data_IF_903073951301
#
_entry.id   IF_903073951301
#
_cell.length_a   1.000
_cell.length_b   1.000
_cell.length_c   1.000
_cell.angle_alpha   90.00
_cell.angle_beta   90.00
_cell.angle_gamma   90.00
#
_symmetry.space_group_name_H-M   'P 1'
#
loop_
_entity.id
_entity.type
_entity.pdbx_description
1 polymer ?
#
# COMPACT_ATOMS: atom_id res chain seq x y z
N UNK A 1 26.26 -43.12 -10.76
CA UNK A 1 25.30 -43.13 -9.67
C UNK A 1 25.70 -40.94 -9.41
N UNK A 2 26.71 -41.20 -10.05
CA UNK A 2 27.00 -39.30 -9.86
C UNK A 2 26.20 -38.50 -11.04
N UNK A 3 26.13 -38.74 -11.81
CA UNK A 3 24.78 -38.13 -12.69
C UNK A 3 23.38 -37.95 -12.27
N UNK A 4 23.06 -38.63 -11.91
CA UNK A 4 21.56 -38.22 -10.86
C UNK A 4 21.48 -37.34 -9.96
N UNK A 5 22.68 -37.01 -8.81
CA UNK A 5 22.76 -36.48 -7.75
C UNK A 5 22.94 -35.17 -8.21
N UNK A 6 23.08 -34.72 -9.54
CA UNK A 6 23.81 -33.26 -10.17
C UNK A 6 22.03 -32.73 -10.76
N UNK A 7 21.71 -33.25 -11.13
CA UNK A 7 19.97 -33.49 -12.09
C UNK A 7 19.04 -32.98 -10.79
N UNK A 8 19.26 -33.95 -9.62
CA UNK A 8 18.57 -33.32 -7.97
C UNK A 8 18.94 -32.19 -7.58
N UNK A 9 20.00 -31.91 -7.68
CA UNK A 9 20.36 -30.68 -7.25
C UNK A 9 19.89 -28.97 -7.71
N UNK A 10 19.79 -29.23 -9.22
CA UNK A 10 19.62 -28.25 -10.48
C UNK A 10 17.80 -28.20 -9.78
N UNK A 11 17.09 -29.41 -10.08
CA UNK A 11 15.51 -29.26 -9.91
C UNK A 11 15.15 -28.37 -8.51
N UNK A 12 15.99 -28.85 -7.46
CA UNK A 12 15.79 -27.98 -6.01
C UNK A 12 16.14 -26.49 -6.32
N UNK A 13 16.71 -26.07 -7.15
CA UNK A 13 17.33 -24.63 -6.91
C UNK A 13 16.11 -23.54 -7.84
N UNK A 14 15.45 -24.28 -8.61
CA UNK A 14 14.08 -23.62 -9.30
C UNK A 14 13.12 -23.22 -8.51
N UNK A 15 12.64 -24.45 -7.18
CA UNK A 15 11.36 -24.08 -6.63
C UNK A 15 11.29 -23.28 -5.82
N UNK A 16 12.47 -22.04 -5.56
CA UNK A 16 12.22 -21.30 -4.16
C UNK A 16 12.08 -20.15 -4.54
N UNK A 17 11.60 -19.79 -5.94
CA UNK A 17 11.06 -18.23 -6.10
C UNK A 17 9.63 -18.16 -6.57
N UNK A 18 8.49 -19.00 -5.66
CA UNK A 18 7.24 -18.77 -5.90
C UNK A 18 6.57 -18.54 -4.58
N UNK A 19 7.38 -17.67 -3.54
CA UNK A 19 6.73 -17.20 -2.54
C UNK A 19 6.83 -16.21 -1.80
N UNK A 20 6.50 -14.79 -3.39
CA UNK A 20 5.51 -13.84 -3.43
C UNK A 20 4.39 -13.71 -2.62
N UNK A 21 3.82 -14.13 -1.62
CA UNK A 21 2.49 -14.52 -1.16
C UNK A 21 2.30 -12.49 -1.29
N UNK A 22 1.07 -12.25 -2.33
CA UNK A 22 0.78 -10.95 -1.98
C UNK A 22 0.10 -11.02 -0.50
N UNK A 23 1.20 -9.70 -0.36
CA UNK A 23 0.29 -9.11 1.06
C UNK A 23 -1.22 -9.15 0.76
N UNK A 24 -2.05 -9.57 2.12
CA UNK A 24 -3.33 -9.16 2.33
C UNK A 24 -3.79 -7.88 1.45
N UNK A 25 -4.36 -7.46 0.42
CA UNK A 25 -4.69 -6.14 0.33
C UNK A 25 -5.90 -5.67 0.73
N UNK A 26 -6.68 -5.03 1.63
CA UNK A 26 -7.46 -5.13 2.63
C UNK A 26 -8.78 -5.24 1.18
N UNK A 27 -9.51 -6.34 1.76
CA UNK A 27 -10.36 -6.61 0.84
C UNK A 27 -11.52 -5.80 0.83
N UNK A 28 -11.59 -4.67 1.29
CA UNK A 28 -12.17 -3.35 0.51
C UNK A 28 -11.50 -2.47 1.13
N UNK A 29 -10.90 -1.35 -0.05
CA UNK A 29 -10.29 -0.14 -0.03
C UNK A 29 -11.55 0.79 0.78
N UNK A 30 -11.62 0.92 1.95
CA UNK A 30 -12.18 1.73 2.49
C UNK A 30 -11.93 3.00 1.14
N UNK A 31 -13.24 4.05 1.30
CA UNK A 31 -12.70 5.09 0.22
C UNK A 31 -11.45 6.10 0.28
N UNK A 32 -10.82 6.44 -0.04
CA UNK A 32 -9.82 7.13 0.75
C UNK A 32 -10.10 8.65 0.25
N UNK A 33 -10.75 9.79 1.27
CA UNK A 33 -10.98 11.05 0.53
C UNK A 33 -9.78 11.78 0.36
N UNK A 34 -9.62 12.62 -0.41
CA UNK A 34 -8.39 13.86 -1.03
C UNK A 34 -9.29 15.06 -0.76
N UNK A 35 -8.25 15.62 -0.32
CA UNK A 35 -8.20 17.10 -0.04
C UNK A 35 -7.06 18.05 -0.32
N UNK A 36 -7.53 19.47 -0.77
CA UNK A 36 -6.39 20.48 -1.12
C UNK A 36 -6.00 20.02 -3.00
N UNK A 37 -5.37 19.88 -3.48
CA UNK A 37 -5.00 19.86 -4.76
C UNK A 37 -5.08 21.29 -5.38
N UNK A 38 -5.23 20.92 -6.75
CA UNK A 38 -5.59 22.02 -7.91
C UNK A 38 -7.02 22.48 -7.53
N UNK A 39 -7.68 21.53 -7.19
CA UNK A 39 -9.19 20.97 -6.69
C UNK A 39 -9.90 21.73 -5.64
N UNK A 40 -8.65 21.94 -4.32
CA UNK A 40 -8.75 22.92 -3.51
C UNK A 40 -9.96 22.28 -2.34
N UNK A 41 -10.07 20.68 -2.60
CA UNK A 41 -11.18 19.84 -2.06
C UNK A 41 -11.26 19.71 -0.81
N UNK A 42 -12.28 20.23 -0.22
CA UNK A 42 -12.36 19.90 1.47
C UNK A 42 -12.84 18.76 1.92
N UNK A 43 -12.00 18.05 3.14
CA UNK A 43 -12.24 16.85 3.92
C UNK A 43 -14.43 17.19 4.55
N UNK A 44 -14.58 16.06 4.18
CA UNK A 44 -16.61 15.99 4.85
C UNK A 44 -16.26 16.64 6.24
N UNK A 45 -17.21 17.03 7.17
CA UNK A 45 -17.60 17.34 8.23
C UNK A 45 -17.15 16.05 9.64
N UNK A 46 -16.25 16.76 10.70
CA UNK A 46 -15.47 15.48 11.32
C UNK A 46 -14.08 15.29 10.98
N UNK A 47 -13.62 15.64 9.35
CA UNK A 47 -12.33 14.62 9.29
C UNK A 47 -11.70 16.14 9.10
N UNK A 48 -10.27 15.65 9.35
CA UNK A 48 -9.27 16.42 9.10
C UNK A 48 -8.05 15.88 7.32
N UNK A 49 -7.78 17.06 7.19
CA UNK A 49 -6.91 16.81 6.34
C UNK A 49 -5.33 16.68 6.71
N UNK A 50 -4.65 15.64 6.01
CA UNK A 50 -3.20 15.56 6.43
C UNK A 50 -2.36 15.36 5.47
N UNK A 51 -1.26 15.84 5.46
CA UNK A 51 -0.10 15.67 5.03
C UNK A 51 0.34 14.50 4.35
N UNK A 52 1.07 14.11 3.70
CA UNK A 52 1.46 15.23 2.35
C UNK A 52 0.59 15.73 1.45
N UNK A 53 1.00 17.11 1.45
CA UNK A 53 -0.03 17.65 0.18
C UNK A 53 0.51 17.86 -0.67
N UNK A 54 0.24 17.13 -2.27
CA UNK A 54 1.38 16.74 -3.36
C UNK A 54 0.28 18.25 -4.08
N UNK A 55 0.72 18.84 -4.97
CA UNK A 55 0.21 19.71 -5.73
C UNK A 55 -1.08 18.95 -6.64
N UNK A 56 -0.84 18.22 -7.34
CA UNK A 56 -1.54 17.18 -7.88
C UNK A 56 -2.84 16.52 -7.57
N UNK A 57 -2.84 16.05 -5.91
CA UNK A 57 -3.53 14.86 -5.82
C UNK A 57 -3.97 15.55 -4.22
N UNK A 58 -3.56 16.35 -3.48
CA UNK A 58 -3.76 16.70 -2.29
C UNK A 58 -3.04 16.00 -1.07
N UNK A 59 -3.83 15.90 -0.17
CA UNK A 59 -3.61 15.69 1.16
C UNK A 59 -4.88 13.93 1.15
N UNK A 60 -4.41 13.63 1.98
CA UNK A 60 -5.95 12.48 2.19
C UNK A 60 -6.47 12.44 3.67
N UNK A 61 -7.73 12.93 3.47
CA UNK A 61 -8.73 13.08 4.62
C UNK A 61 -8.58 11.61 6.11
N UNK A 62 -8.97 11.94 6.76
CA UNK A 62 -8.48 11.22 8.39
C UNK A 62 -9.37 11.28 9.17
N UNK A 63 -10.80 10.60 9.83
CA UNK A 63 -11.18 10.99 10.87
C UNK A 63 -11.07 11.57 12.19
N UNK A 64 -11.69 12.62 12.29
CA UNK A 64 -11.04 13.44 13.57
C UNK A 64 -11.10 14.57 13.30
N UNK A 65 -11.26 15.61 14.21
CA UNK A 65 -11.19 17.12 13.65
C UNK A 65 -9.97 17.50 14.35
N UNK A 66 -9.83 16.98 15.39
CA UNK A 66 -8.53 17.00 16.03
C UNK A 66 -7.45 16.06 16.19
N UNK A 67 -5.85 16.78 16.45
CA UNK A 67 -4.88 15.31 17.02
C UNK A 67 -3.39 15.25 15.86
N UNK A 68 -3.16 14.45 15.81
CA UNK A 68 -1.68 14.03 15.26
C UNK A 68 -1.96 13.46 13.92
N UNK A 69 -1.45 13.82 12.61
CA UNK A 69 -1.70 12.94 11.28
C UNK A 69 -0.53 11.64 11.48
N UNK A 70 -1.51 10.92 11.46
CA UNK A 70 -0.87 9.43 11.10
C UNK A 70 0.30 9.52 10.04
N UNK A 71 2.04 9.17 10.45
CA UNK A 71 3.10 8.92 9.69
C UNK A 71 2.81 7.83 8.55
#
# INVERSE_FOLDING_TARGET
MKFLSYSLAVCLAFSSVALATPAPQVTDPLPVYHCGGLSGSKCPTGWRCCGPIQVDVGGTCYQGTTGICPL
#
